data_IF_773290462254
#
_entry.id   IF_773290462254
#
_cell.length_a   1.000
_cell.length_b   1.000
_cell.length_c   1.000
_cell.angle_alpha   90.00
_cell.angle_beta   90.00
_cell.angle_gamma   90.00
#
_symmetry.space_group_name_H-M   'P 1'
#
loop_
_entity.id
_entity.type
_entity.pdbx_description
1 polymer ?
#
# COMPACT_ATOMS: atom_id res chain seq x y z
N UNK A 1 -3.08 4.65 19.23
CA UNK A 1 -2.46 4.12 18.03
C UNK A 1 -1.29 3.28 18.46
N UNK A 2 -0.79 3.00 19.78
CA UNK A 2 0.42 2.94 20.56
C UNK A 2 0.98 1.11 20.58
N UNK A 3 0.05 0.59 20.12
CA UNK A 3 0.10 -1.18 20.45
C UNK A 3 0.59 -1.79 19.43
N UNK A 4 0.02 -1.32 17.86
CA UNK A 4 0.43 -2.28 16.87
C UNK A 4 1.24 -1.84 15.98
N UNK A 5 2.06 -2.86 15.60
CA UNK A 5 3.13 -2.47 14.88
C UNK A 5 2.90 -1.47 13.66
N UNK A 6 3.39 -0.29 13.05
CA UNK A 6 2.59 -0.24 12.21
C UNK A 6 2.74 -0.79 10.56
N UNK A 7 3.66 -1.47 10.63
CA UNK A 7 3.97 -2.31 9.25
C UNK A 7 2.92 -3.37 9.43
N UNK A 8 2.57 -4.06 10.38
CA UNK A 8 1.32 -5.27 10.32
C UNK A 8 0.14 -4.29 9.57
N UNK A 9 -0.18 -3.35 10.70
CA UNK A 9 -1.22 -2.86 9.81
C UNK A 9 -1.48 -2.23 8.51
N UNK A 10 -0.40 -1.60 8.01
CA UNK A 10 -0.17 -1.49 6.62
C UNK A 10 -0.18 -2.85 5.67
N UNK A 11 0.49 -3.82 6.02
CA UNK A 11 0.37 -5.29 5.85
C UNK A 11 -0.70 -5.74 5.43
N UNK A 12 -1.67 -5.70 6.27
CA UNK A 12 -3.02 -6.55 6.25
C UNK A 12 -3.77 -5.68 5.66
N UNK A 13 -3.92 -4.50 5.69
CA UNK A 13 -4.57 -3.20 4.60
C UNK A 13 -4.52 -3.40 3.44
N UNK A 14 -3.27 -3.96 2.82
CA UNK A 14 -2.58 -4.18 1.13
C UNK A 14 -3.29 -5.57 1.17
N UNK A 15 -3.45 -6.63 2.13
CA UNK A 15 -3.24 -8.22 2.00
C UNK A 15 -5.21 -7.92 2.18
N UNK A 16 -5.72 -7.41 2.93
CA UNK A 16 -7.56 -7.50 2.93
C UNK A 16 -7.69 -6.74 1.37
N UNK A 17 -7.28 -6.10 1.08
CA UNK A 17 -7.25 -4.72 -0.61
C UNK A 17 -7.26 -5.77 -1.66
N UNK A 18 -5.99 -6.79 -1.71
CA UNK A 18 -5.93 -7.51 -2.69
C UNK A 18 -6.37 -9.06 -2.35
N UNK A 19 -7.57 -8.83 -1.58
CA UNK A 19 -8.38 -9.92 -1.34
C UNK A 19 -9.86 -9.67 -1.67
N UNK A 20 -9.98 -8.25 -1.31
CA UNK A 20 -11.53 -7.89 -1.76
C UNK A 20 -11.49 -7.88 -3.37
N UNK A 21 -10.43 -7.21 -3.74
CA UNK A 21 -9.98 -6.90 -5.25
C UNK A 21 -10.30 -7.94 -6.25
N UNK A 22 -9.53 -9.62 -5.52
CA UNK A 22 -9.82 -10.34 -6.14
C UNK A 22 -11.51 -11.16 -6.19
N UNK A 23 -12.07 -10.77 -4.99
CA UNK A 23 -13.51 -11.01 -4.92
C UNK A 23 -14.23 -10.44 -5.89
N UNK A 24 -14.24 -9.02 -6.09
CA UNK A 24 -15.13 -8.37 -7.00
C UNK A 24 -15.05 -9.12 -8.62
N UNK A 25 -14.20 -9.54 -9.10
CA UNK A 25 -13.88 -10.49 -10.32
C UNK A 25 -15.20 -11.54 -10.20
N UNK A 26 -15.17 -11.99 -8.80
CA UNK A 26 -16.00 -13.36 -8.97
C UNK A 26 -17.79 -13.10 -8.58
N UNK A 27 -17.82 -11.50 -8.23
CA UNK A 27 -19.30 -11.19 -7.50
C UNK A 27 -19.75 -10.24 -8.02
N UNK A 28 -19.22 -9.87 -9.45
CA UNK A 28 -19.74 -8.86 -10.77
C UNK A 28 -21.40 -8.76 -10.77
N UNK A 29 -21.78 -10.35 -10.83
CA UNK A 29 -22.94 -10.46 -11.16
C UNK A 29 -24.11 -9.87 -10.33
N UNK A 30 -23.48 -9.62 -8.78
CA UNK A 30 -24.66 -9.25 -7.90
C UNK A 30 -24.69 -7.80 -7.80
N UNK A 31 -25.14 -6.51 -7.59
CA UNK A 31 -24.48 -5.23 -8.28
C UNK A 31 -24.49 -4.76 -6.29
N UNK A 32 -25.38 -5.09 -5.47
CA UNK A 32 -25.27 -4.88 -4.37
C UNK A 32 -23.98 -5.38 -3.76
N UNK A 33 -23.76 -6.66 -3.71
CA UNK A 33 -22.74 -7.38 -3.15
C UNK A 33 -21.49 -6.66 -3.69
N UNK A 34 -21.56 -5.92 -4.94
CA UNK A 34 -20.56 -5.80 -5.80
C UNK A 34 -19.77 -4.35 -5.16
N UNK A 35 -20.90 -3.27 -4.72
CA UNK A 35 -20.90 -2.47 -4.36
C UNK A 35 -20.02 -2.23 -2.91
N UNK A 36 -20.62 -3.46 -1.82
CA UNK A 36 -19.97 -3.21 -0.98
C UNK A 36 -18.58 -3.62 -0.41
N UNK A 37 -18.16 -4.74 -1.73
CA UNK A 37 -17.06 -5.45 -1.53
C UNK A 37 -15.80 -4.13 -2.27
N UNK A 38 -16.47 -3.38 -2.98
CA UNK A 38 -15.51 -2.34 -3.65
C UNK A 38 -15.78 -1.38 -2.45
N UNK A 39 -16.17 -0.72 -1.33
CA UNK A 39 -16.52 -0.27 -0.64
C UNK A 39 -15.45 -0.68 0.17
N UNK A 40 -15.43 -1.64 0.69
CA UNK A 40 -14.90 -2.06 1.73
C UNK A 40 -13.39 -2.24 1.05
N UNK A 41 -13.16 -2.45 -0.04
CA UNK A 41 -11.64 -2.59 -0.45
C UNK A 41 -11.20 -1.17 -0.50
N UNK A 42 -11.80 -0.13 -1.39
CA UNK A 42 -11.58 1.31 -1.32
C UNK A 42 -10.89 1.59 0.22
N UNK A 43 -11.88 1.63 0.82
CA UNK A 43 -11.53 2.09 2.56
C UNK A 43 -10.29 1.79 3.07
N UNK A 44 -9.77 0.26 2.96
CA UNK A 44 -8.48 -0.77 3.71
C UNK A 44 -7.77 -0.17 2.97
N UNK A 45 -7.45 0.06 1.16
CA UNK A 45 -6.68 0.09 0.52
C UNK A 45 -6.39 2.34 0.67
N UNK A 46 -7.23 2.99 0.54
CA UNK A 46 -6.67 4.39 1.80
C UNK A 46 -6.54 4.46 2.84
N UNK A 47 -6.94 3.81 3.82
CA UNK A 47 -6.08 3.41 5.34
C UNK A 47 -4.93 2.97 5.06
N UNK A 48 -4.26 1.48 4.06
CA UNK A 48 -3.48 1.49 4.30
C UNK A 48 -2.24 2.55 3.82
N UNK A 49 -2.87 3.22 2.21
CA UNK A 49 -1.98 4.47 1.84
C UNK A 49 -2.20 5.40 2.16
N UNK A 50 -2.62 5.88 3.41
CA UNK A 50 -2.51 7.30 4.25
C UNK A 50 -1.80 7.06 5.09
N UNK A 51 -1.07 5.28 5.82
CA UNK A 51 -0.45 5.33 6.58
C UNK A 51 1.34 5.10 5.91
N UNK A 52 1.39 5.34 4.87
CA UNK A 52 2.33 4.71 4.31
C UNK A 52 3.03 6.19 4.26
N UNK A 53 2.98 7.10 4.11
CA UNK A 53 3.92 8.58 4.56
C UNK A 53 4.23 9.27 5.90
N UNK A 54 3.51 8.46 6.89
CA UNK A 54 4.14 8.46 8.22
C UNK A 54 5.07 7.07 8.25
N UNK A 55 4.69 6.07 7.67
CA UNK A 55 5.68 4.67 8.02
C UNK A 55 7.27 5.23 7.73
N UNK A 56 7.22 6.31 6.39
CA UNK A 56 7.91 6.51 5.43
C UNK A 56 9.23 7.40 6.38
N UNK A 57 8.08 8.67 7.01
CA UNK A 57 9.01 9.22 7.68
C UNK A 57 9.72 9.12 8.97
N UNK A 58 9.09 7.98 9.44
CA UNK A 58 9.71 6.96 10.66
C UNK A 58 11.24 6.58 9.84
N UNK A 59 11.69 6.09 8.91
CA UNK A 59 12.96 5.85 8.07
C UNK A 59 13.76 6.94 7.97
N UNK A 60 13.61 8.09 7.81
CA UNK A 60 14.54 9.18 7.50
C UNK A 60 14.51 10.27 8.60
N UNK A 61 16.17 10.20 8.81
CA UNK A 61 16.07 11.19 9.73
C UNK A 61 15.91 12.60 9.27
N UNK A 62 15.63 13.43 10.01
CA UNK A 62 15.13 14.84 10.58
C UNK A 62 15.04 15.58 8.75
N UNK A 63 16.28 16.13 8.78
CA UNK A 63 17.13 16.67 8.05
C UNK A 63 16.58 16.43 6.27
N UNK A 64 16.59 14.80 6.07
CA UNK A 64 15.82 14.96 4.80
C UNK A 64 14.63 13.80 4.54
N UNK A 65 13.91 13.97 5.77
CA UNK A 65 12.80 13.63 5.75
C UNK A 65 11.58 13.88 4.85
N UNK A 66 11.38 15.24 5.01
CA UNK A 66 10.60 15.66 3.89
C UNK A 66 10.78 15.46 1.91
N UNK A 67 11.91 15.23 2.05
CA UNK A 67 12.70 15.17 0.34
C UNK A 67 12.39 13.57 0.23
N UNK A 68 12.55 12.68 1.25
CA UNK A 68 12.07 10.95 1.15
C UNK A 68 10.77 10.79 1.02
N UNK A 69 10.09 11.51 1.98
CA UNK A 69 8.60 11.42 1.70
C UNK A 69 8.01 11.95 0.32
N UNK A 70 8.37 12.57 -0.25
CA UNK A 70 8.08 13.52 -1.34
C UNK A 70 8.71 13.00 -2.37
N UNK A 71 9.92 12.27 -2.89
CA UNK A 71 10.26 11.53 -3.59
C UNK A 71 9.71 10.44 -3.72
N UNK A 72 9.00 9.46 -2.81
CA UNK A 72 8.23 7.92 -2.15
C UNK A 72 6.71 8.61 -2.91
N UNK A 73 6.08 9.38 -2.62
CA UNK A 73 4.86 10.10 -3.11
C UNK A 73 4.88 10.08 -4.65
N UNK A 74 6.05 10.95 -5.17
CA UNK A 74 6.38 11.34 -6.33
C UNK A 74 5.89 9.71 -7.20
N UNK A 75 7.44 9.12 -7.17
CA UNK A 75 7.35 7.61 -7.81
C UNK A 75 5.84 6.77 -7.72
N UNK A 76 4.80 6.83 -6.68
CA UNK A 76 4.06 6.46 -5.97
C UNK A 76 2.64 7.02 -7.57
N UNK A 77 3.13 8.46 -7.47
CA UNK A 77 1.55 8.60 -8.50
C UNK A 77 1.70 8.41 -10.24
N UNK A 78 3.55 8.06 -10.30
CA UNK A 78 3.35 7.10 -11.67
C UNK A 78 2.86 5.73 -11.64
N UNK A 79 3.25 5.37 -10.41
CA UNK A 79 2.87 3.54 -10.44
C UNK A 79 1.01 4.24 -10.87
N UNK A 80 0.59 4.77 -10.08
CA UNK A 80 -1.24 5.47 -10.17
C UNK A 80 -1.28 5.13 -11.57
N UNK A 81 -0.53 6.40 -12.28
CA UNK A 81 -0.71 6.83 -13.76
C UNK A 81 -0.75 5.18 -14.51
N UNK A 82 0.65 4.37 -14.34
CA UNK A 82 0.48 3.58 -15.22
C UNK A 82 -0.48 2.01 -14.76
N UNK A 83 -1.05 2.19 -13.82
CA UNK A 83 -2.25 1.00 -13.37
C UNK A 83 -3.66 2.10 -13.54
N UNK A 84 -3.72 2.93 -14.28
CA UNK A 84 -4.77 3.71 -15.12
C UNK A 84 -4.39 3.41 -16.28
N UNK A 85 -3.83 3.47 -16.84
CA UNK A 85 -3.73 3.54 -18.04
C UNK A 85 -3.42 1.75 -18.52
N UNK A 86 -3.29 1.01 -17.71
CA UNK A 86 -3.23 -0.50 -18.16
C UNK A 86 -4.35 -1.20 -17.83
N UNK A 87 -5.19 -0.33 -16.90
CA UNK A 87 -6.47 -0.65 -16.59
C UNK A 87 -7.54 -0.55 -17.60
N UNK A 88 -7.56 0.67 -18.03
CA UNK A 88 -7.82 1.58 -19.54
C UNK A 88 -7.48 0.14 -20.72
N UNK A 89 -5.89 -0.10 -20.93
CA UNK A 89 -5.72 -0.62 -21.88
C UNK A 89 -6.19 -2.13 -22.10
N UNK A 90 -6.74 -2.98 -20.64
CA UNK A 90 -6.51 -4.33 -20.67
C UNK A 90 -8.68 -4.18 -21.30
N UNK A 91 -8.95 -2.92 -20.60
CA UNK A 91 -10.76 -2.93 -21.43
C UNK A 91 -11.01 -2.90 -22.33
N UNK A 92 -9.74 -2.12 -23.13
CA UNK A 92 -10.38 -1.98 -24.83
C UNK A 92 -9.77 -3.64 -25.30
N UNK A 93 -8.88 -4.63 -24.58
CA UNK A 93 -8.72 -5.58 -25.28
C UNK A 93 -10.10 -6.91 -25.10
N UNK A 94 -11.54 -5.72 -24.56
CA UNK A 94 -12.93 -6.63 -24.11
C UNK A 94 -12.62 -8.20 -23.58
N UNK A 95 -11.08 -7.94 -22.41
CA UNK A 95 -10.96 -9.24 -21.87
C UNK A 95 -12.62 -9.04 -20.47
N UNK A 96 -12.74 -10.41 -19.98
CA UNK A 96 -13.69 -10.42 -19.36
C UNK A 96 -13.44 -9.56 -17.87
N UNK A 97 -14.27 -8.45 -17.23
CA UNK A 97 -14.37 -8.17 -16.10
C UNK A 97 -13.82 -8.84 -14.93
N UNK A 98 -14.06 -10.27 -14.96
CA UNK A 98 -13.48 -11.13 -13.61
C UNK A 98 -11.92 -11.18 -14.08
N UNK A 99 -11.19 -11.15 -15.45
CA UNK A 99 -9.91 -10.96 -15.61
C UNK A 99 -9.01 -9.97 -15.31
N UNK A 100 -9.70 -8.90 -15.81
CA UNK A 100 -8.96 -7.75 -15.45
C UNK A 100 -9.02 -6.99 -13.51
N UNK A 101 -9.86 -7.92 -12.98
CA UNK A 101 -10.13 -8.20 -11.16
C UNK A 101 -8.80 -8.54 -10.84
N UNK A 102 -8.90 -10.05 -11.71
CA UNK A 102 -7.60 -10.91 -10.99
C UNK A 102 -6.27 -10.14 -11.63
N UNK A 103 -6.25 -10.24 -12.63
CA UNK A 103 -5.13 -9.23 -12.84
C UNK A 103 -4.35 -8.09 -11.93
N UNK A 104 -5.32 -7.04 -11.71
CA UNK A 104 -5.29 -5.84 -10.89
C UNK A 104 -4.80 -6.90 -9.51
N UNK A 105 -5.44 -7.39 -9.29
CA UNK A 105 -4.94 -8.12 -7.43
C UNK A 105 -3.53 -8.26 -7.49
N UNK A 106 -2.66 -8.93 -8.36
CA UNK A 106 -1.61 -9.16 -8.02
C UNK A 106 -0.31 -8.13 -7.55
N UNK A 107 -0.64 -6.98 -8.54
CA UNK A 107 0.61 -6.00 -7.90
C UNK A 107 -0.16 -5.75 -6.46
N UNK A 108 -1.08 -5.46 -6.23
CA UNK A 108 -1.49 -5.86 -4.28
C UNK A 108 -1.12 -6.72 -3.78
N UNK A 109 -1.24 -7.67 -3.85
CA UNK A 109 -0.59 -8.77 -3.64
C UNK A 109 1.02 -8.69 -3.35
N UNK A 110 1.83 -8.63 -4.32
CA UNK A 110 3.03 -8.26 -4.61
C UNK A 110 3.62 -7.02 -3.52
N UNK A 111 2.93 -6.28 -3.32
CA UNK A 111 3.22 -5.23 -2.37
C UNK A 111 2.77 -5.65 -0.73
N UNK A 112 1.85 -6.03 -0.43
CA UNK A 112 2.12 -7.32 0.96
C UNK A 112 2.76 -7.84 1.08
N UNK A 113 2.99 -9.11 0.23
CA UNK A 113 4.36 -9.47 0.38
C UNK A 113 5.75 -8.94 0.60
N UNK A 114 5.92 -8.22 -0.35
CA UNK A 114 6.98 -7.43 0.15
C UNK A 114 7.28 -6.61 1.80
N UNK A 115 5.96 -6.19 2.06
CA UNK A 115 5.81 -5.68 3.20
C UNK A 115 5.85 -6.08 4.29
N UNK A 116 5.32 -7.80 3.82
CA UNK A 116 5.28 -8.75 5.03
C UNK A 116 7.12 -9.26 4.81
N UNK A 117 8.05 -9.47 3.92
CA UNK A 117 9.20 -9.92 4.00
C UNK A 117 9.99 -8.95 4.71
N UNK A 118 9.61 -7.94 4.56
CA UNK A 118 10.35 -6.71 5.10
C UNK A 118 10.42 -7.05 6.74
N UNK A 119 9.01 -6.97 7.21
CA UNK A 119 8.62 -7.26 8.55
C UNK A 119 9.84 -8.55 9.00
N UNK A 120 9.76 -9.50 8.41
CA UNK A 120 10.07 -10.70 8.77
C UNK A 120 11.80 -10.80 8.98
N UNK A 121 12.75 -9.92 7.66
CA UNK A 121 13.83 -9.47 7.79
C UNK A 121 14.44 -8.68 8.72
N UNK A 122 13.51 -8.39 9.75
CA UNK A 122 14.29 -7.59 11.05
C UNK A 122 14.57 -6.34 11.21
N UNK A 123 14.86 -5.68 10.24
CA UNK A 123 15.68 -4.34 9.56
C UNK A 123 15.33 -3.55 10.35
N UNK A 124 16.53 -3.26 11.37
CA UNK A 124 16.62 -2.83 12.92
C UNK A 124 16.41 -1.27 12.15
N UNK A 125 15.19 -0.64 13.40
CA UNK A 125 15.00 0.93 13.36
C UNK A 125 16.02 1.23 13.21
N UNK A 126 16.76 2.57 12.14
CA UNK A 126 17.74 3.41 12.80
C UNK A 126 18.24 3.31 14.06
N UNK A 127 19.39 3.35 14.59
CA UNK A 127 19.56 4.23 15.97
C UNK A 127 19.18 5.64 16.61
N UNK A 128 18.84 5.82 17.38
CA UNK A 128 18.03 6.48 17.89
C UNK A 128 19.16 8.06 17.40
N UNK A 129 18.91 8.94 17.16
CA UNK A 129 19.72 10.09 16.65
C UNK A 129 20.36 10.16 18.24
N UNK A 130 21.98 10.41 18.18
CA UNK A 130 22.67 10.87 19.24
C UNK A 130 22.23 11.91 20.02
N UNK A 131 22.07 11.54 21.40
CA UNK A 131 21.81 12.63 22.22
C UNK A 131 22.44 13.83 22.00
N UNK A 132 21.96 14.79 21.61
CA UNK A 132 23.21 16.15 21.03
C UNK A 132 23.50 17.04 22.42
N UNK A 133 22.93 16.27 23.49
CA UNK A 133 23.51 16.65 24.66
C UNK A 133 24.51 16.15 25.02
N UNK A 134 25.45 14.73 25.01
CA UNK A 134 26.62 14.32 25.33
C UNK A 134 27.33 14.83 24.72
N UNK A 135 27.55 15.38 23.48
CA UNK A 135 28.43 16.50 22.96
C UNK A 135 28.89 17.65 23.93
N UNK A 136 28.22 18.03 24.60
CA UNK A 136 28.39 19.37 25.43
C UNK A 136 29.09 19.73 26.77
N UNK A 137 29.81 17.98 27.27
CA UNK A 137 30.50 18.02 28.27
C UNK A 137 31.78 17.45 28.21
#
# INVERSE_FOLDING_TARGET
MDRMNPHKVVAVGYLLTGLFVGIIGFVYSYPPLMAITVFIAGTCMNGAQSSMPALAAGFYPTQSRATGVAWMLGLGRFGGILGAMSGGALMQMQLSFSTIFTLLAIPALIAALALIAKHLSGYPALPAPLNKNAVRE
#
